data_IF_687918736197
#
_entry.id   IF_687918736197
#
_cell.length_a   1.000
_cell.length_b   1.000
_cell.length_c   1.000
_cell.angle_alpha   90.00
_cell.angle_beta   90.00
_cell.angle_gamma   90.00
#
_symmetry.space_group_name_H-M   'P 1'
#
loop_
_entity.id
_entity.type
_entity.pdbx_description
1 polymer ?
#
# COMPACT_ATOMS: atom_id res chain seq x y z
N UNK A 1 -0.04 22.08 12.96
CA UNK A 1 -0.59 23.10 12.72
C UNK A 1 0.53 23.50 13.59
N UNK A 2 1.51 24.47 13.67
CA UNK A 2 2.28 25.04 14.65
C UNK A 2 1.40 26.68 14.71
N UNK A 3 1.29 26.60 15.72
CA UNK A 3 0.73 28.15 16.43
C UNK A 3 1.31 29.18 14.85
N UNK A 4 0.53 29.96 13.93
CA UNK A 4 0.99 31.31 13.14
C UNK A 4 1.35 32.15 14.48
N UNK A 5 2.34 32.27 14.24
CA UNK A 5 2.74 33.55 15.18
C UNK A 5 2.54 34.42 14.35
N UNK A 6 1.48 35.58 15.02
CA UNK A 6 1.94 36.98 13.75
C UNK A 6 2.89 37.37 13.97
N UNK A 7 3.62 37.27 12.76
CA UNK A 7 4.79 38.33 12.28
C UNK A 7 3.90 39.29 11.98
N UNK A 8 3.45 40.86 12.16
CA UNK A 8 3.42 42.02 11.48
C UNK A 8 4.30 42.44 10.54
N UNK A 9 4.47 42.10 9.12
CA UNK A 9 5.40 43.00 8.64
C UNK A 9 4.61 43.99 8.09
N UNK A 10 5.72 45.03 8.17
CA UNK A 10 4.87 46.24 7.53
C UNK A 10 4.88 45.91 5.48
N UNK A 11 4.13 45.78 5.55
CA UNK A 11 4.14 45.55 3.96
C UNK A 11 2.44 46.57 3.51
N UNK A 12 2.13 47.17 2.63
CA UNK A 12 0.99 47.98 2.41
C UNK A 12 -0.51 47.30 2.48
N UNK A 13 -1.74 47.85 3.12
CA UNK A 13 -2.74 47.01 3.34
C UNK A 13 -3.46 47.38 1.61
N UNK A 14 -3.51 46.52 1.30
CA UNK A 14 -4.11 46.55 -0.26
C UNK A 14 -5.70 45.55 -0.02
N UNK A 15 -6.72 45.82 -0.78
CA UNK A 15 -8.41 45.72 -0.89
C UNK A 15 -7.43 44.12 -1.51
N UNK A 16 -7.83 43.18 -0.56
CA UNK A 16 -7.64 41.70 -0.94
C UNK A 16 -8.60 41.35 -1.99
N UNK A 17 -8.16 40.77 -3.18
CA UNK A 17 -9.06 40.15 -4.29
C UNK A 17 -10.49 39.09 -3.46
N UNK A 18 -11.12 39.22 -4.47
CA UNK A 18 -12.38 38.52 -3.96
C UNK A 18 -12.45 36.96 -4.17
N UNK A 19 -12.50 35.81 -3.37
CA UNK A 19 -12.37 34.50 -3.13
C UNK A 19 -13.67 33.98 -2.55
N UNK A 20 -14.05 33.66 -4.10
CA UNK A 20 -15.33 32.59 -4.71
C UNK A 20 -14.94 31.30 -4.57
N UNK A 21 -16.30 31.00 -3.75
CA UNK A 21 -15.80 29.03 -3.09
C UNK A 21 -16.96 28.80 -4.38
N UNK A 22 -15.90 27.53 -5.06
CA UNK A 22 -17.37 26.58 -5.50
C UNK A 22 -18.23 26.22 -4.51
N UNK A 23 -19.49 25.74 -5.19
CA UNK A 23 -20.60 25.49 -3.97
C UNK A 23 -20.26 23.92 -3.43
N UNK A 24 -21.02 23.73 -2.34
CA UNK A 24 -20.32 22.13 -1.66
C UNK A 24 -20.82 21.44 -2.47
N UNK A 25 -19.50 20.42 -2.35
CA UNK A 25 -20.42 19.17 -3.48
C UNK A 25 -21.26 18.20 -3.01
N UNK A 26 -22.07 17.72 -3.54
CA UNK A 26 -23.12 17.05 -3.16
C UNK A 26 -22.60 15.08 -4.01
N UNK A 27 -22.40 14.16 -3.23
CA UNK A 27 -22.21 13.25 -3.47
C UNK A 27 -23.44 11.94 -3.60
N UNK A 28 -23.71 11.89 -4.49
CA UNK A 28 -24.57 10.65 -5.08
C UNK A 28 -23.82 9.35 -4.52
N UNK A 29 -24.70 9.37 -3.30
CA UNK A 29 -24.52 7.20 -3.21
C UNK A 29 -24.45 6.39 -3.88
N UNK A 30 -23.79 5.54 -3.52
CA UNK A 30 -23.18 4.47 -4.59
C UNK A 30 -24.80 3.30 -4.48
N UNK A 31 -25.62 2.89 -5.24
CA UNK A 31 -26.55 1.95 -5.03
C UNK A 31 -26.27 0.50 -4.26
N UNK A 32 -26.90 0.87 -3.97
CA UNK A 32 -27.00 -1.08 -2.54
C UNK A 32 -26.65 -2.21 -3.45
N UNK A 33 -25.55 -2.92 -2.96
CA UNK A 33 -25.11 -4.15 -3.77
C UNK A 33 -23.77 -3.56 -4.60
N UNK A 34 -23.92 -2.65 -4.62
CA UNK A 34 -22.69 -1.97 -5.69
C UNK A 34 -21.44 -3.05 -5.12
N UNK A 35 -20.33 -3.62 -5.62
CA UNK A 35 -19.10 -3.85 -5.31
C UNK A 35 -17.92 -2.98 -5.94
N UNK A 36 -17.43 -2.61 -4.22
CA UNK A 36 -16.38 -1.89 -4.67
C UNK A 36 -14.72 -2.12 -4.29
N UNK A 37 -13.87 -1.83 -4.88
CA UNK A 37 -12.94 -2.06 -4.60
C UNK A 37 -11.85 -1.30 -3.39
N UNK A 38 -11.22 -1.80 -2.47
CA UNK A 38 -10.97 -1.13 -1.47
C UNK A 38 -9.94 -0.38 -1.97
N UNK A 39 -10.04 1.29 -0.92
CA UNK A 39 -8.90 1.85 -1.51
C UNK A 39 -8.72 2.99 0.01
N UNK A 40 -6.91 2.93 0.44
CA UNK A 40 -7.01 3.33 1.24
C UNK A 40 -6.09 4.57 1.01
N UNK A 41 -6.34 5.67 1.84
CA UNK A 41 -5.44 7.17 1.77
C UNK A 41 -3.72 6.64 2.83
N UNK A 42 -3.28 7.18 2.12
CA UNK A 42 -1.98 6.72 2.48
C UNK A 42 -0.93 8.18 3.04
N UNK A 43 -1.41 9.13 2.07
CA UNK A 43 -0.58 10.72 2.49
C UNK A 43 -0.74 12.14 1.73
N UNK A 44 -0.78 12.89 2.16
CA UNK A 44 -0.87 14.46 1.82
C UNK A 44 0.46 14.56 1.57
N UNK A 45 0.39 15.36 0.29
CA UNK A 45 1.69 16.84 0.33
C UNK A 45 1.27 18.12 -0.19
N UNK A 46 2.37 19.09 0.21
CA UNK A 46 1.56 20.11 -0.74
C UNK A 46 3.08 20.15 -1.78
N UNK A 47 2.12 21.00 -3.29
CA UNK A 47 3.20 21.45 -4.06
C UNK A 47 2.95 22.96 -4.01
N UNK A 48 3.48 23.85 -3.52
CA UNK A 48 3.03 25.33 -3.37
C UNK A 48 4.87 25.97 -3.28
N UNK A 49 4.39 26.74 -4.52
CA UNK A 49 5.85 27.83 -4.56
C UNK A 49 5.99 28.63 -3.03
N UNK A 50 7.21 28.71 -3.14
CA UNK A 50 7.31 29.03 -1.58
C UNK A 50 7.75 30.60 -2.01
N UNK A 51 7.38 31.43 -1.02
CA UNK A 51 7.20 33.17 -1.14
C UNK A 51 5.88 33.45 -1.78
N UNK A 52 4.74 32.05 -2.18
CA UNK A 52 3.57 33.03 -3.06
C UNK A 52 3.10 32.96 -2.02
N UNK A 53 2.19 34.04 -2.36
CA UNK A 53 0.38 34.55 -1.58
C UNK A 53 -0.21 33.17 -1.44
N UNK A 54 -0.96 32.42 -0.20
CA UNK A 54 -1.56 32.08 -0.24
C UNK A 54 -3.04 32.11 0.67
N UNK A 55 -3.09 33.32 1.58
CA UNK A 55 -4.34 33.91 2.00
C UNK A 55 -4.00 35.50 2.04
N UNK A 56 -5.25 35.62 2.62
CA UNK A 56 -5.01 37.12 3.08
C UNK A 56 -5.60 37.10 4.47
N UNK A 57 -5.13 37.86 5.60
CA UNK A 57 -5.63 38.21 6.90
C UNK A 57 -6.28 39.34 7.10
N UNK A 58 -7.33 39.55 8.25
CA UNK A 58 -7.34 40.72 8.47
C UNK A 58 -8.16 40.92 9.97
N UNK A 59 -8.44 41.74 10.45
CA UNK A 59 -9.17 42.22 11.79
C UNK A 59 -10.39 41.67 11.41
N UNK A 60 -11.60 41.41 12.71
CA UNK A 60 -12.77 41.12 12.81
C UNK A 60 -13.65 42.26 12.12
N UNK A 61 -13.18 43.54 12.51
CA UNK A 61 -13.81 44.37 11.82
C UNK A 61 -13.75 44.99 10.32
N UNK A 62 -12.17 44.63 10.18
CA UNK A 62 -12.03 44.99 8.87
C UNK A 62 -11.53 43.76 7.53
N UNK A 63 -12.18 42.73 7.95
CA UNK A 63 -11.27 41.24 7.15
C UNK A 63 -11.38 41.76 5.62
N UNK A 64 -12.97 42.32 5.05
CA UNK A 64 -13.44 42.71 3.83
C UNK A 64 -12.70 43.77 3.45
N UNK A 65 -12.31 44.65 3.97
CA UNK A 65 -11.80 45.70 3.61
C UNK A 65 -10.00 46.20 3.60
N UNK A 66 -9.45 45.51 4.48
CA UNK A 66 -8.19 46.12 4.66
C UNK A 66 -7.75 44.25 5.38
N UNK A 67 -6.72 43.72 4.35
CA UNK A 67 -5.74 42.46 4.23
C UNK A 67 -4.57 42.28 4.23
N UNK A 68 -3.57 41.40 4.89
CA UNK A 68 -2.63 41.41 4.51
C UNK A 68 -2.69 40.00 4.05
N UNK A 69 -1.14 39.61 3.25
CA UNK A 69 -1.20 38.26 2.33
C UNK A 69 0.27 37.79 3.34
N UNK A 70 -0.52 36.47 3.43
CA UNK A 70 -0.17 35.58 4.13
C UNK A 70 1.18 34.84 3.35
N UNK A 71 2.26 34.73 3.07
CA UNK A 71 3.65 34.63 2.41
C UNK A 71 3.25 32.66 2.60
N UNK A 72 3.48 32.04 1.84
CA UNK A 72 3.55 29.83 1.91
C UNK A 72 4.81 30.28 2.47
N UNK A 73 5.35 29.30 3.29
CA UNK A 73 6.57 28.66 3.69
C UNK A 73 5.80 27.57 4.30
N UNK A 74 6.59 26.25 3.69
CA UNK A 74 6.61 24.64 3.98
C UNK A 74 6.80 24.40 5.44
N UNK A 75 7.71 25.19 6.21
CA UNK A 75 8.30 25.09 7.37
C UNK A 75 7.41 25.11 8.69
N UNK A 76 6.00 26.09 8.01
CA UNK A 76 5.15 26.22 9.04
C UNK A 76 4.10 25.49 8.85
N UNK A 77 4.02 24.26 7.97
CA UNK A 77 2.78 23.08 7.56
C UNK A 77 3.39 21.97 7.77
N UNK A 78 2.80 20.88 8.38
CA UNK A 78 2.94 19.75 9.24
C UNK A 78 1.79 19.14 8.70
N UNK A 79 1.17 18.40 7.52
CA UNK A 79 0.27 17.39 7.20
C UNK A 79 -0.15 16.37 8.34
N UNK A 80 -1.19 16.24 9.01
CA UNK A 80 -1.51 14.92 9.64
C UNK A 80 -2.27 13.57 9.05
N UNK A 81 -1.33 12.72 9.12
CA UNK A 81 -1.89 11.71 7.59
C UNK A 81 -2.68 11.12 7.91
N UNK A 82 -3.19 10.78 9.61
CA UNK A 82 -4.04 10.07 10.05
C UNK A 82 -5.58 10.87 10.32
N UNK A 83 -5.18 11.90 10.78
CA UNK A 83 -6.28 12.84 10.58
C UNK A 83 -7.23 12.96 9.17
N UNK A 84 -5.96 13.36 7.67
CA UNK A 84 -5.87 13.04 6.62
C UNK A 84 -7.02 12.18 6.03
N UNK A 85 -6.74 10.77 6.63
CA UNK A 85 -6.95 9.52 6.69
C UNK A 85 -8.61 9.33 7.07
N UNK A 86 -8.70 10.09 8.20
CA UNK A 86 -10.24 9.95 9.40
C UNK A 86 -11.00 10.62 8.59
N UNK A 87 -10.48 12.37 7.86
CA UNK A 87 -11.57 12.66 6.45
C UNK A 87 -11.56 11.85 5.71
N UNK A 88 -10.82 11.23 4.69
CA UNK A 88 -11.18 9.92 3.91
C UNK A 88 -12.18 9.21 3.97
N UNK A 89 -11.88 8.46 5.26
CA UNK A 89 -12.66 7.58 5.03
C UNK A 89 -13.99 7.41 5.70
N UNK A 90 -14.21 8.82 6.66
CA UNK A 90 -15.69 9.24 6.92
C UNK A 90 -16.19 9.71 5.92
N UNK A 91 -15.75 10.47 4.53
CA UNK A 91 -16.63 10.80 3.34
C UNK A 91 -16.79 9.34 2.79
N UNK A 92 -15.87 8.43 2.34
CA UNK A 92 -16.18 7.27 1.35
C UNK A 92 -17.35 6.66 2.16
N UNK A 93 -17.35 6.20 3.60
CA UNK A 93 -18.32 5.64 4.25
C UNK A 93 -19.62 6.22 3.94
N UNK A 94 -19.76 7.65 4.09
CA UNK A 94 -20.78 7.88 3.67
C UNK A 94 -21.75 7.89 2.12
N UNK A 95 -20.52 8.03 1.03
CA UNK A 95 -20.44 7.87 -0.31
C UNK A 95 -20.88 6.27 -0.47
N UNK A 96 -21.24 5.67 0.85
CA UNK A 96 -21.05 4.07 -0.05
C UNK A 96 -19.40 3.55 -1.02
N UNK A 97 -18.50 3.88 -0.70
CA UNK A 97 -17.23 3.28 -0.80
C UNK A 97 -16.63 2.83 0.39
N UNK A 98 -17.23 2.50 1.06
CA UNK A 98 -16.67 1.69 2.60
C UNK A 98 -15.82 0.54 1.94
N UNK A 99 -14.54 0.37 2.12
CA UNK A 99 -13.76 -0.65 2.42
C UNK A 99 -13.97 -1.28 3.15
N UNK A 100 -14.03 -2.92 3.60
CA UNK A 100 -14.95 -3.32 4.45
C UNK A 100 -14.50 -3.25 5.83
N UNK A 101 -15.58 -2.45 6.43
CA UNK A 101 -15.62 -2.46 7.69
C UNK A 101 -14.65 -3.16 9.01
N UNK A 102 -13.79 -3.95 8.50
CA UNK A 102 -13.17 -4.78 9.24
C UNK A 102 -12.47 -3.48 10.09
N UNK A 103 -12.22 -2.97 10.99
CA UNK A 103 -11.81 -2.24 12.04
C UNK A 103 -10.41 -3.21 12.36
N UNK A 104 -9.54 -3.63 11.61
CA UNK A 104 -8.14 -4.24 11.98
C UNK A 104 -7.85 -3.40 12.64
N UNK A 105 -8.14 -3.74 14.31
CA UNK A 105 -7.16 -2.95 15.12
C UNK A 105 -5.66 -3.22 14.87
N UNK A 106 -4.98 -4.16 14.31
CA UNK A 106 -4.13 -4.98 13.52
C UNK A 106 -3.52 -4.38 12.59
N UNK A 107 -3.41 -3.02 11.57
CA UNK A 107 -2.57 -3.28 10.25
C UNK A 107 -1.74 -2.49 10.42
N UNK A 108 -0.54 -3.81 10.90
CA UNK A 108 0.96 -2.90 10.56
C UNK A 108 1.62 -3.58 9.57
N UNK A 109 0.19 -4.44 8.47
CA UNK A 109 1.00 -4.51 7.14
C UNK A 109 0.92 -3.97 5.71
N UNK A 110 1.50 -4.19 4.86
CA UNK A 110 1.09 -3.31 3.80
C UNK A 110 -0.36 -3.39 3.39
N UNK A 111 -1.02 -2.60 3.13
CA UNK A 111 -2.52 -2.87 2.92
C UNK A 111 -3.28 -3.76 1.82
N UNK A 112 -4.00 -4.07 3.03
CA UNK A 112 -4.91 -5.46 2.18
C UNK A 112 -5.87 -4.63 0.65
N UNK A 113 -5.40 -3.49 0.79
CA UNK A 113 -6.32 -2.37 -0.17
C UNK A 113 -5.72 -2.28 -1.29
N UNK A 114 -6.50 -2.79 -2.45
CA UNK A 114 -5.63 -2.68 -3.87
C UNK A 114 -5.19 -1.46 -4.10
N UNK A 115 -6.27 -0.25 -3.84
CA UNK A 115 -6.02 1.06 -4.32
C UNK A 115 -5.56 1.54 -3.28
N UNK A 116 -4.09 2.72 -3.27
CA UNK A 116 -3.53 3.77 -2.24
C UNK A 116 -3.83 5.10 -2.80
N UNK A 117 -4.40 5.85 -1.86
CA UNK A 117 -4.72 7.49 -2.48
C UNK A 117 -3.95 7.99 -2.01
N UNK A 118 -3.26 9.20 -2.37
CA UNK A 118 -2.38 10.42 -2.17
C UNK A 118 -3.20 11.71 -2.63
N UNK A 119 -2.90 12.78 -1.75
CA UNK A 119 -3.38 14.15 -2.45
C UNK A 119 -2.17 14.83 -2.60
N UNK A 120 -1.97 15.62 -3.36
CA UNK A 120 -1.05 16.59 -3.86
C UNK A 120 -1.95 17.97 -3.97
N UNK A 121 -1.69 18.80 -2.65
CA UNK A 121 -2.43 20.13 -2.86
C UNK A 121 -1.50 20.64 -3.61
N UNK A 122 -2.08 21.53 -4.85
CA UNK A 122 -1.29 22.09 -5.91
C UNK A 122 -1.48 23.63 -5.86
N UNK A 123 -2.91 23.94 -4.89
CA UNK A 123 -3.41 25.49 -4.90
C UNK A 123 -4.00 25.58 -3.32
N UNK A 124 -3.58 26.62 -3.28
CA UNK A 124 -4.35 27.05 -2.06
C UNK A 124 -4.64 28.94 -1.53
N UNK A 125 -6.16 28.75 -1.58
CA UNK A 125 -6.52 30.94 -1.89
C UNK A 125 -7.28 30.68 -0.10
N UNK A 126 -7.22 31.49 0.60
CA UNK A 126 -7.89 31.38 1.76
C UNK A 126 -8.36 33.24 2.01
N UNK A 127 -9.17 33.60 2.67
CA UNK A 127 -9.49 34.50 3.82
C UNK A 127 -9.95 34.09 5.17
N UNK A 128 -8.67 34.40 6.11
CA UNK A 128 -8.72 34.67 7.25
C UNK A 128 -8.95 35.76 7.98
N UNK A 129 -10.26 35.84 8.63
CA UNK A 129 -10.43 36.93 9.51
C UNK A 129 -10.01 36.40 11.40
N UNK A 130 -9.35 37.41 11.99
CA UNK A 130 -9.08 36.90 13.09
C UNK A 130 -9.54 38.00 14.17
N UNK A 131 -9.87 37.59 15.56
CA UNK A 131 -10.01 38.52 16.57
C UNK A 131 -8.93 38.35 17.70
N UNK A 132 -8.46 39.37 17.72
CA UNK A 132 -6.95 39.31 18.36
C UNK A 132 -6.95 39.73 19.78
N UNK A 133 -8.29 40.22 19.96
CA UNK A 133 -8.97 40.91 21.57
C UNK A 133 -9.21 39.84 22.12
N UNK A 134 -9.26 38.57 21.40
CA UNK A 134 -9.81 37.47 22.59
C UNK A 134 -8.39 36.74 22.67
N UNK A 135 -8.38 35.71 23.54
CA UNK A 135 -7.91 35.26 24.66
C UNK A 135 -7.83 33.71 24.48
N UNK A 136 -7.44 32.49 24.22
CA UNK A 136 -6.31 32.60 22.57
C UNK A 136 -7.23 33.76 21.46
N UNK A 137 -6.24 34.00 20.74
CA UNK A 137 -7.04 34.60 19.30
C UNK A 137 -7.55 33.51 18.65
N UNK A 138 -8.53 34.47 18.01
CA UNK A 138 -9.79 33.24 17.49
C UNK A 138 -10.15 33.45 15.18
N UNK A 139 -10.10 32.38 14.89
CA UNK A 139 -9.76 32.53 13.74
C UNK A 139 -11.29 32.25 13.39
N UNK A 140 -11.65 33.05 12.13
CA UNK A 140 -12.73 32.37 10.78
C UNK A 140 -12.32 32.31 9.46
N UNK A 141 -12.39 31.43 8.55
CA UNK A 141 -11.90 31.54 7.18
C UNK A 141 -12.92 31.12 6.25
N UNK A 142 -12.48 31.17 4.81
CA UNK A 142 -12.89 30.86 3.59
C UNK A 142 -11.64 30.18 2.63
N UNK A 143 -11.16 29.19 2.74
CA UNK A 143 -10.71 28.62 1.51
C UNK A 143 -10.94 27.99 0.30
N UNK A 144 -10.13 28.16 -0.73
CA UNK A 144 -10.56 27.40 -1.94
C UNK A 144 -9.11 26.64 -2.04
N UNK A 145 -9.17 25.32 -2.46
CA UNK A 145 -8.21 24.40 -2.47
C UNK A 145 -7.83 23.73 -3.88
N UNK A 146 -7.13 23.57 -4.64
CA UNK A 146 -6.72 22.39 -5.42
C UNK A 146 -5.95 21.09 -5.15
N UNK A 147 -6.43 19.91 -5.53
CA UNK A 147 -5.73 18.92 -5.36
C UNK A 147 -5.69 17.76 -6.55
N UNK A 148 -5.05 17.63 -6.89
CA UNK A 148 -4.02 16.32 -7.15
C UNK A 148 -4.55 15.29 -7.00
N UNK A 149 -5.57 14.28 -6.89
CA UNK A 149 -5.47 12.95 -6.01
C UNK A 149 -4.68 12.10 -7.00
N UNK A 150 -4.03 11.21 -6.37
CA UNK A 150 -2.95 10.58 -6.95
C UNK A 150 -3.36 9.05 -6.89
N UNK A 151 -3.99 7.94 -7.37
CA UNK A 151 -4.73 6.53 -7.15
C UNK A 151 -3.71 5.56 -8.07
N UNK A 152 -2.81 4.85 -6.83
CA UNK A 152 -2.27 3.86 -7.07
C UNK A 152 -1.99 2.54 -6.86
N UNK A 153 -2.28 1.62 -7.84
CA UNK A 153 -2.72 0.33 -8.16
C UNK A 153 -1.48 -0.66 -7.61
N UNK A 154 -1.82 -1.17 -6.05
CA UNK A 154 -1.06 -2.12 -5.64
C UNK A 154 -0.73 -3.23 -6.17
N UNK A 155 -1.60 -3.61 -7.38
CA UNK A 155 -1.50 -4.88 -7.78
C UNK A 155 -0.29 -4.81 -9.20
N UNK A 156 -1.29 -3.67 -9.62
CA UNK A 156 -0.56 -2.69 -11.13
C UNK A 156 1.14 -2.57 -10.41
N UNK A 157 1.48 -1.87 -8.82
CA UNK A 157 2.94 -1.24 -8.81
C UNK A 157 2.86 0.60 -9.53
N UNK A 158 1.29 0.88 -10.39
CA UNK A 158 1.41 2.13 -11.12
C UNK A 158 0.45 2.95 -10.37
N UNK A 159 1.02 4.40 -11.15
CA UNK A 159 -0.85 5.58 -10.85
C UNK A 159 -1.48 4.98 -11.97
N UNK A 160 -2.23 4.23 -11.56
CA UNK A 160 -3.59 4.26 -12.42
C UNK A 160 -4.71 5.84 -12.89
N UNK A 161 -4.89 6.29 -12.07
CA UNK A 161 -5.19 7.64 -11.76
C UNK A 161 -5.08 8.84 -11.41
N UNK A 162 -5.35 9.85 -12.11
CA UNK A 162 -4.92 11.14 -11.68
C UNK A 162 -6.48 12.16 -11.80
N UNK A 163 -6.66 12.75 -10.69
CA UNK A 163 -7.93 13.27 -10.60
C UNK A 163 -7.56 14.96 -9.85
N UNK A 164 -7.92 15.63 -10.94
CA UNK A 164 -7.89 16.83 -10.22
C UNK A 164 -9.04 17.46 -9.58
N UNK A 165 -9.09 17.92 -8.35
CA UNK A 165 -10.17 18.63 -7.84
C UNK A 165 -10.19 20.03 -7.25
N UNK A 166 -11.28 20.94 -7.27
CA UNK A 166 -10.92 22.25 -6.67
C UNK A 166 -12.39 22.69 -5.61
N UNK A 167 -12.44 22.69 -4.56
CA UNK A 167 -12.96 23.00 -3.67
C UNK A 167 -12.83 23.90 -2.50
N UNK A 168 -14.23 24.28 -2.18
CA UNK A 168 -14.28 25.52 -1.28
C UNK A 168 -14.71 25.37 0.15
N UNK A 169 -14.02 25.64 1.60
CA UNK A 169 -14.29 25.38 2.93
C UNK A 169 -14.19 26.46 3.72
N UNK A 170 -15.64 26.11 4.51
CA UNK A 170 -15.63 27.48 5.29
C UNK A 170 -16.30 27.54 6.88
N UNK A 171 -15.22 28.57 7.51
CA UNK A 171 -15.36 28.18 8.93
C UNK A 171 -15.83 29.23 9.21
N UNK A 172 -17.26 29.61 9.45
CA UNK A 172 -18.10 30.74 10.17
C UNK A 172 -17.74 31.46 11.09
N UNK A 173 -17.79 29.78 12.29
CA UNK A 173 -17.20 30.71 13.78
C UNK A 173 -16.03 31.10 13.99
N UNK A 174 -15.93 31.58 15.01
CA UNK A 174 -14.37 32.40 15.53
C UNK A 174 -14.22 31.22 16.88
N UNK A 175 -12.94 30.59 16.38
CA UNK A 175 -12.50 29.64 17.23
C UNK A 175 -11.02 29.60 17.09
N UNK A 176 -9.89 29.26 18.36
CA UNK A 176 -8.62 29.25 18.06
C UNK A 176 -7.79 28.13 16.97
N UNK A 177 -8.78 27.41 16.92
CA UNK A 177 -8.36 26.12 15.62
C UNK A 177 -9.10 26.49 14.57
N UNK A 178 -9.38 27.63 13.63
CA UNK A 178 -10.49 28.08 12.36
C UNK A 178 -9.44 27.72 11.54
N UNK A 179 -8.73 28.29 11.14
CA UNK A 179 -7.62 27.73 10.34
C UNK A 179 -7.79 26.60 9.67
N UNK A 180 -7.21 25.44 11.13
CA UNK A 180 -7.26 24.43 10.59
C UNK A 180 -8.63 23.70 10.47
N UNK A 181 -9.72 24.28 10.75
CA UNK A 181 -11.25 23.80 10.41
C UNK A 181 -11.36 23.90 9.26
N UNK A 182 -10.69 25.24 8.51
CA UNK A 182 -11.50 25.83 7.57
C UNK A 182 -10.43 25.00 6.68
N UNK A 183 -9.31 24.78 6.47
CA UNK A 183 -8.43 23.39 5.76
C UNK A 183 -8.91 22.29 5.82
N UNK A 184 -9.63 21.80 6.83
CA UNK A 184 -10.11 20.59 6.81
C UNK A 184 -11.46 20.08 6.30
N UNK A 185 -12.26 21.32 6.35
CA UNK A 185 -13.50 21.46 5.76
C UNK A 185 -13.15 21.60 3.88
N UNK A 186 -12.39 22.32 3.43
CA UNK A 186 -11.89 22.52 2.05
C UNK A 186 -11.04 20.93 1.80
N UNK A 187 -10.66 20.26 2.80
CA UNK A 187 -9.88 18.90 2.04
C UNK A 187 -11.44 17.86 1.73
N UNK A 188 -12.11 18.42 2.74
CA UNK A 188 -13.03 17.41 3.00
C UNK A 188 -13.91 17.73 1.57
N UNK A 189 -14.44 18.87 1.09
CA UNK A 189 -15.22 19.03 0.00
C UNK A 189 -14.19 18.34 -0.94
N UNK A 190 -13.41 18.34 -1.30
CA UNK A 190 -12.04 17.96 -2.21
C UNK A 190 -12.17 16.59 -2.31
N UNK A 191 -12.23 15.67 -1.16
CA UNK A 191 -12.49 14.22 -1.15
C UNK A 191 -14.01 13.88 -1.56
N UNK A 192 -14.88 14.97 -1.10
CA UNK A 192 -16.29 14.49 -2.07
C UNK A 192 -16.07 14.73 -3.58
N UNK A 193 -15.63 15.88 -3.63
CA UNK A 193 -15.42 16.06 -5.68
C UNK A 193 -14.65 14.92 -6.03
N UNK A 194 -13.95 14.22 -5.32
CA UNK A 194 -12.94 12.67 -5.84
C UNK A 194 -14.06 11.71 -5.93
N UNK A 195 -14.39 11.82 -4.78
CA UNK A 195 -16.35 10.48 -4.78
C UNK A 195 -16.98 10.68 -5.81
N UNK A 196 -17.30 12.21 -6.05
CA UNK A 196 -18.44 12.21 -7.06
C UNK A 196 -17.67 11.91 -8.89
N UNK A 197 -16.01 12.08 -8.75
CA UNK A 197 -15.75 12.22 -10.24
C UNK A 197 -16.12 11.23 -11.04
N UNK A 198 -16.44 10.83 -12.04
CA UNK A 198 -16.98 9.54 -13.02
C UNK A 198 -15.41 8.54 -12.65
N UNK A 199 -14.40 9.24 -12.90
CA UNK A 199 -12.54 8.70 -13.36
C UNK A 199 -12.55 7.59 -11.83
N UNK A 200 -13.09 8.50 -11.19
CA UNK A 200 -12.96 7.81 -9.43
C UNK A 200 -14.05 6.31 -9.29
N UNK A 201 -15.14 6.93 -9.59
CA UNK A 201 -16.21 5.77 -9.05
C UNK A 201 -16.26 4.90 -10.48
N UNK A 202 -15.92 5.22 -11.80
CA UNK A 202 -15.75 4.15 -12.56
C UNK A 202 -14.53 3.02 -12.23
N UNK A 203 -13.35 3.45 -11.76
CA UNK A 203 -12.24 3.04 -11.09
C UNK A 203 -12.63 1.81 -10.00
N UNK A 204 -13.59 2.46 -8.92
CA UNK A 204 -13.61 1.63 -7.84
C UNK A 204 -14.90 0.62 -7.97
N UNK A 205 -15.96 0.88 -9.20
CA UNK A 205 -16.95 0.29 -9.19
C UNK A 205 -16.76 -0.37 -10.32
N UNK A 206 -15.77 -0.30 -11.52
CA UNK A 206 -15.73 -1.16 -12.16
C UNK A 206 -15.85 -3.16 -11.22
N UNK A 207 -16.51 -3.49 -11.88
CA UNK A 207 -16.15 -5.23 -12.04
C UNK A 207 -14.89 -5.10 -11.61
N UNK A 208 -14.01 -5.69 -10.79
CA UNK A 208 -12.98 -6.44 -11.37
C UNK A 208 -13.20 -7.06 -12.21
N UNK A 209 -12.92 -7.10 -13.97
CA UNK A 209 -12.70 -8.15 -14.24
C UNK A 209 -11.56 -8.98 -13.56
N UNK A 210 -12.29 -10.14 -12.57
CA UNK A 210 -11.70 -11.26 -13.00
C UNK A 210 -11.24 -10.78 -14.73
N UNK A 211 -10.39 -10.28 -15.24
CA UNK A 211 -10.68 -10.26 -16.96
C UNK A 211 -10.04 -11.96 -16.77
N UNK A 212 -10.80 -12.52 -17.34
CA UNK A 212 -10.32 -13.57 -17.76
C UNK A 212 -8.59 -13.43 -18.21
N UNK A 213 -7.96 -13.63 -17.22
CA UNK A 213 -6.62 -13.21 -17.35
C UNK A 213 -5.77 -14.07 -18.59
N UNK A 214 -5.96 -13.30 -19.37
CA UNK A 214 -5.14 -14.56 -20.19
C UNK A 214 -4.56 -15.39 -20.00
N UNK A 215 -5.12 -16.74 -20.05
CA UNK A 215 -4.54 -17.77 -19.23
C UNK A 215 -3.39 -18.28 -19.59
N UNK A 216 -2.50 -17.73 -18.49
CA UNK A 216 -1.05 -18.00 -19.14
C UNK A 216 -1.15 -19.54 -19.64
N UNK A 217 -0.39 -19.69 -21.07
CA UNK A 217 -0.52 -20.94 -21.42
C UNK A 217 0.17 -22.13 -20.60
N UNK A 218 -0.87 -23.48 -20.89
CA UNK A 218 -0.11 -24.03 -19.49
C UNK A 218 1.33 -24.85 -19.91
N UNK A 219 2.32 -24.96 -18.80
CA UNK A 219 3.44 -25.18 -19.15
C UNK A 219 3.93 -26.38 -17.66
N UNK A 220 4.84 -27.47 -18.78
CA UNK A 220 4.73 -28.25 -17.64
C UNK A 220 6.40 -28.05 -17.65
N UNK A 221 6.40 -28.95 -16.16
CA UNK A 221 8.60 -28.97 -15.85
C UNK A 221 8.26 -30.25 -15.23
N UNK A 222 9.75 -30.85 -15.05
CA UNK A 222 9.99 -31.42 -15.07
C UNK A 222 10.23 -31.71 -13.42
N UNK A 223 9.42 -32.23 -12.54
CA UNK A 223 8.91 -32.36 -10.82
C UNK A 223 10.73 -33.16 -10.68
N UNK A 224 11.30 -32.94 -9.58
CA UNK A 224 11.78 -33.62 -9.05
C UNK A 224 11.02 -35.37 -8.37
N UNK A 225 12.01 -36.76 -8.48
CA UNK A 225 11.01 -37.87 -8.18
C UNK A 225 11.13 -37.38 -6.59
N UNK A 226 9.85 -38.06 -5.67
CA UNK A 226 10.00 -37.94 -4.35
C UNK A 226 10.94 -38.45 -3.90
N UNK A 227 11.73 -37.83 -2.35
CA UNK A 227 13.08 -37.77 -1.72
C UNK A 227 12.49 -37.41 -0.27
N UNK A 228 12.64 -37.75 0.95
CA UNK A 228 12.94 -37.06 1.85
C UNK A 228 14.43 -36.59 2.51
N UNK A 229 14.42 -35.10 2.63
CA UNK A 229 15.51 -34.38 2.71
C UNK A 229 15.89 -34.02 3.97
N UNK A 230 16.58 -33.95 4.48
CA UNK A 230 16.51 -33.05 5.73
C UNK A 230 16.27 -31.73 5.56
N UNK A 231 16.02 -30.82 6.51
CA UNK A 231 15.94 -29.64 6.11
C UNK A 231 17.06 -28.41 5.83
N UNK A 232 18.59 -28.91 6.55
CA UNK A 232 19.60 -28.37 6.10
C UNK A 232 19.77 -28.37 4.65
N UNK A 233 19.98 -29.90 3.72
CA UNK A 233 19.59 -30.37 2.26
C UNK A 233 18.37 -29.14 1.65
N UNK A 234 17.55 -28.96 2.18
CA UNK A 234 16.56 -28.52 1.39
C UNK A 234 17.26 -26.65 1.22
N UNK A 235 17.67 -26.82 2.63
CA UNK A 235 17.97 -25.17 2.31
C UNK A 235 19.14 -24.93 1.64
N UNK A 236 19.80 -25.74 0.72
CA UNK A 236 20.65 -25.74 0.02
C UNK A 236 20.34 -25.21 -1.58
N UNK A 237 18.58 -25.54 -1.89
CA UNK A 237 17.89 -24.80 -3.09
C UNK A 237 17.30 -23.45 -2.89
N UNK A 238 17.31 -22.85 -1.78
CA UNK A 238 16.96 -21.80 -1.31
C UNK A 238 18.10 -20.43 -1.36
N UNK A 239 17.12 -19.85 -2.41
CA UNK A 239 17.87 -18.46 -3.17
C UNK A 239 17.47 -17.13 -2.79
N UNK A 240 18.52 -15.82 -2.58
CA UNK A 240 18.11 -14.71 -2.64
C UNK A 240 17.98 -14.06 -3.95
N UNK A 241 16.91 -13.34 -4.14
CA UNK A 241 16.26 -12.37 -5.25
C UNK A 241 16.92 -11.38 -4.78
N UNK A 242 17.23 -10.58 -5.67
CA UNK A 242 17.02 -8.99 -5.46
C UNK A 242 16.50 -8.89 -7.07
N UNK A 243 15.85 -7.60 -6.84
CA UNK A 243 15.02 -6.49 -8.06
C UNK A 243 15.02 -5.35 -7.68
N UNK A 244 15.93 -4.38 -8.27
CA UNK A 244 15.97 -3.46 -8.01
C UNK A 244 16.79 -3.04 -7.02
N UNK A 245 16.27 -2.23 -5.72
CA UNK A 245 16.76 -2.21 -4.04
C UNK A 245 15.62 -3.01 -3.23
N UNK A 246 15.05 -3.67 -3.70
CA UNK A 246 14.51 -4.66 -2.99
C UNK A 246 15.13 -6.30 -2.85
N UNK A 247 14.89 -6.99 -1.52
CA UNK A 247 15.06 -8.30 -1.54
C UNK A 247 14.42 -9.43 -1.14
N UNK A 248 14.29 -10.39 -1.56
CA UNK A 248 13.12 -11.81 -0.96
C UNK A 248 14.36 -13.32 -0.78
N UNK A 249 13.60 -14.17 -1.16
CA UNK A 249 13.82 -15.13 -1.11
C UNK A 249 13.11 -15.87 -2.18
N UNK A 250 14.29 -17.41 -2.85
CA UNK A 250 13.23 -17.90 -3.68
C UNK A 250 13.82 -19.30 -3.85
N UNK A 251 13.43 -20.39 -4.34
CA UNK A 251 13.61 -21.80 -3.73
C UNK A 251 13.47 -22.26 -5.24
N UNK A 252 14.39 -23.34 -5.70
CA UNK A 252 14.35 -24.19 -7.42
C UNK A 252 13.39 -25.18 -7.18
N UNK A 253 12.75 -25.71 -8.27
CA UNK A 253 11.47 -26.00 -8.07
C UNK A 253 11.98 -27.28 -9.69
N UNK A 254 12.78 -27.21 -10.29
CA UNK A 254 12.68 -28.01 -11.22
C UNK A 254 14.58 -27.95 -11.70
N UNK A 255 14.94 -28.89 -12.42
CA UNK A 255 16.85 -29.37 -12.45
C UNK A 255 17.33 -28.31 -13.56
N UNK A 256 16.07 -27.74 -14.61
CA UNK A 256 16.42 -26.52 -15.43
C UNK A 256 16.66 -25.13 -15.06
N UNK A 257 16.49 -25.09 -13.66
CA UNK A 257 16.62 -23.70 -12.98
C UNK A 257 15.16 -22.77 -13.00
N UNK A 258 14.14 -23.66 -12.47
CA UNK A 258 12.80 -23.02 -12.51
C UNK A 258 13.30 -22.65 -10.92
N UNK A 259 12.63 -21.74 -10.42
CA UNK A 259 12.84 -21.02 -9.14
C UNK A 259 11.16 -20.41 -8.63
N UNK A 260 10.68 -21.08 -7.93
CA UNK A 260 9.35 -19.88 -7.38
C UNK A 260 9.84 -18.58 -6.36
N UNK A 261 8.83 -17.33 -6.04
CA UNK A 261 9.65 -16.46 -5.84
C UNK A 261 7.76 -16.34 -5.28
N UNK A 262 7.62 -14.24 -4.45
CA UNK A 262 6.50 -14.20 -4.50
C UNK A 262 7.07 -12.91 -5.84
N UNK A 263 5.57 -12.59 -6.24
CA UNK A 263 5.75 -10.94 -7.06
C UNK A 263 5.97 -10.05 -6.59
N UNK A 264 5.82 -9.19 -5.34
CA UNK A 264 6.52 -8.28 -4.70
C UNK A 264 8.06 -8.33 -4.65
N UNK A 265 8.30 -9.70 -4.78
CA UNK A 265 9.84 -9.55 -4.58
C UNK A 265 10.55 -9.25 -5.95
N UNK A 266 9.56 -9.89 -7.36
CA UNK A 266 10.11 -9.44 -8.29
C UNK A 266 9.42 -8.07 -8.87
N UNK A 267 8.50 -8.04 -8.72
CA UNK A 267 7.90 -6.78 -9.33
C UNK A 267 7.77 -6.55 -10.71
N UNK A 268 7.94 -5.90 -11.36
CA UNK A 268 7.57 -5.79 -12.90
C UNK A 268 9.51 -5.97 -13.59
N UNK A 269 10.63 -6.36 -13.08
CA UNK A 269 11.41 -6.71 -13.32
C UNK A 269 11.20 -7.79 -14.41
N UNK A 270 12.29 -7.36 -15.68
CA UNK A 270 12.22 -8.52 -16.30
C UNK A 270 13.32 -9.64 -15.66
N UNK A 271 14.83 -9.00 -15.27
CA UNK A 271 15.31 -9.62 -14.57
C UNK A 271 16.09 -9.08 -13.49
N UNK A 272 16.65 -10.27 -12.06
CA UNK A 272 16.56 -10.15 -11.17
C UNK A 272 18.34 -11.27 -10.98
N UNK A 273 18.78 -10.54 -9.83
CA UNK A 273 19.95 -10.75 -9.27
C UNK A 273 19.65 -12.39 -8.71
N UNK A 274 19.72 -13.30 -8.63
CA UNK A 274 19.85 -14.76 -8.06
C UNK A 274 21.14 -15.27 -7.41
N UNK A 275 20.82 -15.14 -5.56
CA UNK A 275 22.11 -15.42 -5.00
C UNK A 275 22.18 -17.03 -4.48
N UNK A 276 22.87 -17.39 -4.82
CA UNK A 276 22.95 -19.09 -4.03
C UNK A 276 23.76 -19.18 -2.72
N UNK A 277 23.63 -20.19 -1.59
CA UNK A 277 23.92 -20.36 -0.44
C UNK A 277 25.62 -20.45 -0.53
N UNK A 278 25.83 -20.71 -1.53
CA UNK A 278 27.15 -20.97 -1.85
C UNK A 278 28.13 -19.75 -2.18
N UNK A 279 27.43 -18.85 -2.30
CA UNK A 279 27.81 -16.95 -2.31
C UNK A 279 28.00 -16.88 -3.87
N UNK A 280 27.72 -18.20 -4.92
CA UNK A 280 27.42 -17.90 -6.60
C UNK A 280 26.09 -17.03 -6.65
N UNK A 281 26.45 -16.20 -7.93
CA UNK A 281 25.33 -15.49 -8.06
C UNK A 281 25.34 -15.41 -9.79
N UNK A 282 23.65 -15.55 -10.40
CA UNK A 282 23.29 -15.46 -11.64
C UNK A 282 22.54 -14.74 -11.80
N UNK A 283 21.84 -14.29 -13.18
CA UNK A 283 20.91 -13.82 -13.57
C UNK A 283 19.43 -14.61 -13.31
N UNK A 284 18.60 -14.34 -13.24
CA UNK A 284 17.41 -15.26 -13.18
C UNK A 284 16.65 -13.91 -14.15
N UNK A 285 15.69 -14.78 -15.28
CA UNK A 285 14.92 -13.98 -15.75
C UNK A 285 12.90 -14.33 -15.61
N UNK A 286 12.62 -13.36 -14.99
CA UNK A 286 10.89 -13.38 -15.08
C UNK A 286 9.94 -13.93 -15.70
N UNK A 287 10.03 -15.29 -16.02
CA UNK A 287 9.36 -16.11 -16.93
C UNK A 287 7.50 -16.04 -16.90
N UNK A 288 7.17 -15.88 -15.90
CA UNK A 288 5.59 -15.73 -15.33
C UNK A 288 5.24 -15.07 -13.82
N UNK A 289 4.16 -14.15 -13.74
CA UNK A 289 4.08 -13.68 -12.61
C UNK A 289 1.93 -13.34 -12.53
N UNK A 290 1.66 -13.49 -11.16
CA UNK A 290 0.23 -13.30 -10.92
C UNK A 290 0.73 -12.34 -9.92
N UNK A 291 0.32 -10.49 -10.11
CA UNK A 291 -0.04 -9.98 -8.51
C UNK A 291 -0.94 -10.51 -8.07
N UNK A 292 -2.34 -11.36 -8.54
CA UNK A 292 -3.01 -11.18 -8.01
C UNK A 292 -3.35 -12.22 -6.91
N UNK A 293 -2.16 -13.22 -7.25
CA UNK A 293 -2.04 -14.20 -6.19
C UNK A 293 -0.60 -14.44 -5.27
N UNK A 294 -0.08 -13.09 -5.59
CA UNK A 294 1.70 -12.85 -5.09
C UNK A 294 2.33 -13.78 -5.61
N UNK A 295 2.46 -14.38 -6.52
CA UNK A 295 3.77 -15.69 -7.16
C UNK A 295 4.53 -15.32 -8.11
N UNK A 296 5.34 -15.60 -8.56
CA UNK A 296 6.08 -15.71 -9.87
C UNK A 296 6.87 -16.55 -10.60
N UNK A 297 7.57 -17.08 -10.92
CA UNK A 297 8.38 -17.83 -11.74
C UNK A 297 9.39 -17.06 -12.61
N UNK A 298 10.92 -17.47 -11.94
CA UNK A 298 12.07 -17.65 -12.40
C UNK A 298 12.76 -17.99 -12.86
N UNK A 299 13.54 -18.06 -14.20
CA UNK A 299 14.80 -19.29 -15.05
C UNK A 299 16.03 -18.46 -14.76
N UNK A 300 16.33 -19.39 -14.23
CA UNK A 300 18.45 -19.15 -14.13
C UNK A 300 18.99 -19.95 -14.67
N UNK A 301 20.00 -19.69 -15.29
CA UNK A 301 20.89 -20.75 -16.35
C UNK A 301 21.87 -21.73 -15.72
N UNK A 302 22.21 -21.16 -14.46
CA UNK A 302 22.87 -22.24 -13.76
C UNK A 302 22.40 -22.67 -12.79
N UNK A 303 21.27 -23.20 -12.10
CA UNK A 303 21.03 -23.93 -10.51
C UNK A 303 22.67 -24.65 -9.96
N UNK A 304 22.36 -24.68 -9.03
CA UNK A 304 23.74 -25.25 -8.10
C UNK A 304 23.13 -26.35 -6.76
N UNK A 305 22.49 -26.72 -6.85
CA UNK A 305 21.34 -27.40 -5.69
C UNK A 305 20.27 -28.32 -6.83
N UNK A 306 19.84 -29.11 -5.98
CA UNK A 306 19.13 -30.19 -6.78
C UNK A 306 17.58 -29.67 -6.12
N UNK A 307 16.46 -29.54 -7.02
CA UNK A 307 15.18 -29.06 -7.18
C UNK A 307 14.59 -29.67 -5.67
N UNK A 308 13.61 -28.72 -4.84
CA UNK A 308 12.61 -28.95 -4.13
C UNK A 308 11.94 -30.35 -3.91
N UNK A 309 11.00 -31.16 -3.57
CA UNK A 309 9.87 -31.38 -3.99
C UNK A 309 8.69 -31.06 -3.14
N UNK A 310 7.97 -30.86 -4.70
CA UNK A 310 6.38 -30.16 -4.06
C UNK A 310 5.35 -30.97 -3.69
N UNK A 311 5.21 -30.96 -2.46
CA UNK A 311 4.00 -31.54 -1.80
C UNK A 311 2.45 -30.43 -2.01
N UNK A 312 1.84 -30.94 -2.84
CA UNK A 312 0.22 -30.83 -3.22
C UNK A 312 -1.05 -30.75 -2.13
N UNK A 313 -0.55 -31.73 -1.71
CA UNK A 313 -1.69 -32.25 -0.08
C UNK A 313 -1.33 -31.17 0.64
N UNK A 314 -2.83 -30.50 1.20
CA UNK A 314 -2.10 -29.43 2.19
C UNK A 314 -2.23 -30.15 3.41
N UNK A 315 -1.04 -29.62 4.26
CA UNK A 315 -0.56 -29.86 5.28
C UNK A 315 -1.59 -30.10 6.89
N UNK A 316 -1.28 -30.65 7.59
CA UNK A 316 -2.32 -30.76 8.54
C UNK A 316 -2.54 -30.13 10.24
N UNK A 317 -2.98 -29.70 10.99
CA UNK A 317 -3.49 -28.67 11.93
C UNK A 317 -2.12 -29.40 13.08
N UNK A 318 -1.60 -28.37 13.60
CA UNK A 318 -0.52 -29.16 14.46
C UNK A 318 0.94 -29.96 13.40
N UNK A 319 1.14 -30.18 12.52
CA UNK A 319 2.02 -30.43 11.46
C UNK A 319 3.04 -29.42 11.70
N UNK A 320 4.40 -29.67 12.21
CA UNK A 320 5.36 -29.28 11.97
C UNK A 320 5.89 -28.67 10.88
N UNK A 321 6.34 -27.42 10.55
CA UNK A 321 7.24 -26.59 9.39
C UNK A 321 7.98 -25.90 9.18
N UNK A 322 8.87 -25.57 8.24
CA UNK A 322 9.85 -25.01 8.74
C UNK A 322 9.94 -23.88 7.29
N UNK A 323 10.48 -22.56 7.80
CA UNK A 323 10.69 -21.61 6.56
C UNK A 323 11.46 -21.09 6.74
N UNK A 324 12.42 -21.35 5.54
CA UNK A 324 13.81 -21.27 5.09
C UNK A 324 14.03 -20.02 4.04
N UNK A 325 14.77 -19.02 4.52
CA UNK A 325 15.00 -17.31 3.65
C UNK A 325 16.15 -16.76 4.05
N UNK A 326 16.08 -15.47 3.24
CA UNK A 326 17.24 -14.44 3.88
C UNK A 326 16.59 -13.27 4.47
N UNK A 327 16.19 -13.37 5.62
CA UNK A 327 15.57 -12.39 6.75
C UNK A 327 16.55 -10.91 6.69
N UNK A 328 16.08 -9.93 6.66
CA UNK A 328 16.67 -9.06 6.61
C UNK A 328 17.83 -8.73 6.25
N UNK A 329 18.41 -9.00 5.74
CA UNK A 329 19.95 -8.56 5.25
C UNK A 329 20.72 -10.48 4.37
N UNK A 330 21.26 -9.98 3.63
CA UNK A 330 22.11 -11.24 2.75
C UNK A 330 22.88 -12.09 3.37
N UNK A 331 23.32 -11.77 4.33
CA UNK A 331 24.22 -12.12 5.75
C UNK A 331 23.54 -13.30 6.42
N UNK A 332 22.18 -12.83 6.47
CA UNK A 332 21.42 -14.02 7.27
C UNK A 332 20.99 -15.15 6.17
N UNK A 333 20.96 -15.06 4.69
CA UNK A 333 20.35 -16.27 3.80
C UNK A 333 21.00 -17.84 4.49
N UNK A 334 20.00 -18.25 4.11
CA UNK A 334 19.61 -19.95 4.75
C UNK A 334 19.30 -20.35 6.13
N UNK A 335 18.81 -18.73 7.16
CA UNK A 335 18.39 -18.79 7.81
C UNK A 335 17.19 -19.36 8.14
N UNK A 336 16.62 -20.80 9.02
CA UNK A 336 15.51 -21.22 9.09
C UNK A 336 14.76 -21.31 10.91
N UNK A 337 13.41 -20.70 10.58
CA UNK A 337 12.75 -20.92 11.23
C UNK A 337 11.47 -22.38 11.38
N UNK A 338 11.11 -22.70 13.07
CA UNK A 338 10.30 -23.92 12.94
C UNK A 338 8.95 -23.51 13.45
N UNK A 339 7.48 -23.52 13.21
CA UNK A 339 6.58 -23.32 13.80
C UNK A 339 5.42 -25.14 13.93
N UNK A 340 4.25 -24.51 13.78
CA UNK A 340 3.42 -25.84 13.63
C UNK A 340 2.44 -25.13 12.07
N UNK A 341 1.64 -26.18 11.93
CA UNK A 341 0.41 -25.19 10.72
C UNK A 341 -0.59 -25.01 12.40
N UNK A 342 -1.36 -23.92 12.29
CA UNK A 342 -2.18 -22.79 13.62
C UNK A 342 -3.36 -23.51 12.66
N UNK A 343 -3.21 -23.05 10.88
CA UNK A 343 -4.65 -23.23 10.76
C UNK A 343 -4.64 -23.21 8.96
N UNK A 344 -5.91 -23.26 8.42
CA UNK A 344 -6.04 -22.81 7.02
C UNK A 344 -6.92 -21.68 7.00
N UNK A 345 -6.77 -20.64 6.29
CA UNK A 345 -7.50 -19.39 6.59
C UNK A 345 -7.91 -19.51 5.20
N UNK A 346 -9.08 -18.84 4.84
CA UNK A 346 -9.65 -17.91 3.55
C UNK A 346 -9.81 -16.64 3.94
N UNK A 347 -8.84 -15.29 3.53
CA UNK A 347 -8.73 -14.28 3.23
C UNK A 347 -9.22 -13.89 1.63
N UNK A 348 -9.98 -12.94 1.64
CA UNK A 348 -10.06 -12.31 0.79
C UNK A 348 -10.45 -13.18 -0.63
N UNK A 349 -11.04 -14.57 -0.49
CA UNK A 349 -11.41 -15.71 -1.28
C UNK A 349 -10.40 -16.03 -1.95
N UNK A 350 -9.08 -16.13 -0.72
CA UNK A 350 -7.85 -16.98 -0.92
C UNK A 350 -7.32 -17.75 0.30
N UNK A 351 -7.08 -18.86 -0.40
CA UNK A 351 -6.61 -19.98 0.72
C UNK A 351 -5.04 -19.33 1.40
N UNK A 352 -4.93 -19.64 2.10
CA UNK A 352 -3.12 -19.39 3.36
C UNK A 352 -3.12 -20.57 4.24
N UNK A 353 -2.46 -20.57 4.21
CA UNK A 353 -1.88 -21.42 5.60
C UNK A 353 -1.68 -20.91 6.52
N UNK A 354 -2.04 -20.91 7.64
CA UNK A 354 -1.04 -19.91 9.14
C UNK A 354 -0.35 -20.84 10.10
N UNK A 355 0.70 -20.43 9.89
CA UNK A 355 1.90 -21.11 11.04
C UNK A 355 2.83 -20.00 12.17
N UNK A 356 3.18 -20.21 13.44
CA UNK A 356 3.68 -19.91 14.43
C UNK A 356 5.18 -19.53 13.90
N UNK A 357 5.27 -19.80 13.02
CA UNK A 357 6.87 -19.83 12.53
C UNK A 357 7.40 -18.48 11.71
N UNK A 358 8.24 -18.24 13.08
CA UNK A 358 8.64 -16.70 12.83
C UNK A 358 9.43 -15.86 11.30
N UNK A 359 8.51 -15.19 11.02
CA UNK A 359 8.44 -14.69 9.17
C UNK A 359 9.55 -13.26 9.31
N UNK A 360 10.31 -12.63 8.71
CA UNK A 360 10.67 -11.45 8.84
C UNK A 360 11.06 -11.08 7.30
N UNK A 361 11.15 -9.37 6.73
CA UNK A 361 11.00 -9.09 5.56
C UNK A 361 12.40 -10.16 5.07
N UNK A 362 12.24 -10.10 3.73
CA UNK A 362 13.72 -11.13 3.13
C UNK A 362 12.99 -12.43 3.53
N UNK A 363 12.48 -13.18 4.16
CA UNK A 363 11.94 -14.40 3.72
C UNK A 363 10.28 -14.78 2.42
N UNK A 364 9.97 -13.86 2.49
CA UNK A 364 8.98 -13.38 1.42
C UNK A 364 9.87 -14.22 -0.07
N UNK A 365 8.79 -15.37 -0.72
CA UNK A 365 9.60 -15.82 -1.78
C UNK A 365 9.84 -16.85 -1.17
N UNK A 366 10.47 -17.16 -0.09
CA UNK A 366 11.02 -18.69 0.60
C UNK A 366 9.75 -19.64 0.47
N UNK A 367 10.72 -21.20 0.83
CA UNK A 367 9.73 -22.19 0.81
C UNK A 367 8.78 -21.94 2.69
N UNK A 368 7.87 -22.49 2.63
CA UNK A 368 7.94 -23.43 3.78
C UNK A 368 7.46 -24.81 3.66
N UNK A 369 8.66 -25.60 4.75
CA UNK A 369 9.20 -26.87 4.09
C UNK A 369 8.17 -27.51 5.32
N UNK A 370 7.73 -28.91 5.40
CA UNK A 370 7.58 -29.85 5.93
C UNK A 370 8.26 -30.65 6.38
N UNK A 371 8.22 -31.48 7.43
CA UNK A 371 9.76 -32.24 7.68
C UNK A 371 10.37 -33.02 7.33
N UNK A 372 9.85 -34.10 6.02
CA UNK A 372 10.43 -34.19 4.90
C UNK A 372 11.01 -33.52 4.01
N UNK A 373 11.39 -32.22 3.80
CA UNK A 373 11.86 -31.49 3.87
C UNK A 373 11.47 -30.95 2.25
N UNK A 374 9.78 -30.77 1.64
CA UNK A 374 8.84 -30.78 0.95
C UNK A 374 8.19 -29.83 1.07
N UNK A 375 8.47 -29.07 -0.31
CA UNK A 375 7.09 -27.44 0.04
C UNK A 375 6.30 -27.54 0.08
N UNK A 376 5.23 -27.14 1.31
CA UNK A 376 4.20 -27.19 1.22
C UNK A 376 3.46 -25.72 0.83
N UNK A 377 3.89 -24.61 0.84
CA UNK A 377 3.23 -23.22 0.52
C UNK A 377 4.75 -22.50 0.57
N UNK A 378 4.11 -21.24 0.10
CA UNK A 378 5.52 -20.39 -0.43
C UNK A 378 5.38 -18.88 0.85
N UNK A 379 6.31 -18.38 1.74
CA UNK A 379 6.01 -16.66 2.52
C UNK A 379 6.00 -15.76 1.93
N UNK A 380 4.51 -15.69 2.57
CA UNK A 380 4.35 -13.99 2.38
C UNK A 380 4.39 -13.06 3.18
N UNK A 381 4.26 -12.78 3.99
CA UNK A 381 4.05 -11.80 5.16
C UNK A 381 4.18 -12.75 6.53
N UNK A 382 4.49 -12.12 7.83
CA UNK A 382 4.33 -11.68 9.17
C UNK A 382 3.29 -10.91 9.26
N UNK A 383 2.16 -11.37 10.83
CA UNK A 383 1.54 -10.26 11.03
C UNK A 383 2.62 -9.29 12.09
N UNK A 384 2.59 -8.18 12.04
CA UNK A 384 3.09 -7.07 12.88
C UNK A 384 2.20 -6.35 14.02
N UNK A 385 2.02 -5.90 15.52
CA UNK A 385 0.97 -5.32 16.29
C UNK A 385 2.24 -4.18 16.39
N UNK A 386 2.10 -3.06 16.37
CA UNK A 386 3.39 -2.33 17.03
C UNK A 386 4.86 -1.98 16.87
N UNK A 387 5.06 -2.81 15.12
CA UNK A 387 6.37 -3.17 15.02
C UNK A 387 6.94 -4.51 15.61
N UNK A 388 6.21 -5.55 16.33
CA UNK A 388 6.54 -6.38 17.07
C UNK A 388 5.98 -7.65 16.57
N UNK A 389 6.59 -9.16 15.56
CA UNK A 389 5.35 -10.06 15.58
C UNK A 389 4.66 -11.18 16.59
N UNK A 390 3.62 -11.37 16.02
CA UNK A 390 2.64 -11.53 16.73
C UNK A 390 2.49 -13.08 16.63
N UNK A 391 3.36 -14.34 16.14
CA UNK A 391 3.01 -15.22 15.63
C UNK A 391 2.08 -15.70 14.76
N UNK A 392 1.52 -15.04 13.70
CA UNK A 392 0.59 -15.37 12.91
C UNK A 392 1.23 -14.69 11.67
N UNK A 393 1.74 -15.75 10.85
CA UNK A 393 2.23 -16.37 9.59
C UNK A 393 1.59 -16.60 8.56
N UNK A 394 1.31 -15.87 7.10
CA UNK A 394 0.51 -16.33 6.42
C UNK A 394 1.68 -17.25 5.26
N UNK A 395 1.36 -18.26 4.53
CA UNK A 395 1.63 -18.92 3.24
C UNK A 395 0.63 -19.43 2.21
N UNK A 396 1.26 -18.90 1.06
CA UNK A 396 0.69 -19.31 -0.15
C UNK A 396 0.64 -20.68 -0.30
N UNK A 397 -0.45 -21.54 -0.45
CA UNK A 397 -0.59 -23.01 -0.68
C UNK A 397 0.30 -23.54 -1.86
N UNK A 398 1.21 -24.14 -2.18
CA UNK A 398 2.08 -24.53 -3.66
C UNK A 398 1.21 -24.73 -4.45
N UNK A 399 0.01 -25.53 -4.21
CA UNK A 399 -0.93 -25.84 -5.11
C UNK A 399 -1.68 -24.60 -5.79
N UNK A 400 -2.28 -24.26 -5.01
CA UNK A 400 -2.49 -22.38 -5.30
C UNK A 400 -1.66 -21.47 -6.16
N UNK A 401 -0.22 -21.73 -6.19
CA UNK A 401 0.62 -20.77 -6.54
C UNK A 401 0.93 -21.34 -7.91
N UNK A 402 1.27 -23.02 -7.98
CA UNK A 402 0.89 -23.34 -9.13
C UNK A 402 -0.11 -23.33 -10.38
N UNK A 403 -1.16 -23.51 -9.87
CA UNK A 403 -2.28 -23.19 -9.86
C UNK A 403 -2.31 -21.51 -10.91
N UNK A 404 -2.30 -20.76 -10.02
CA UNK A 404 -1.91 -19.41 -10.66
C UNK A 404 -0.74 -18.94 -11.86
N UNK A 405 0.15 -19.15 -11.49
CA UNK A 405 1.09 -19.64 -12.84
C UNK A 405 1.11 -20.70 -14.02
N UNK A 406 0.01 -21.37 -14.00
CA UNK A 406 -0.85 -22.14 -15.00
C UNK A 406 0.65 -23.44 -15.03
N UNK A 407 1.08 -23.59 -14.03
CA UNK A 407 2.03 -25.27 -13.98
C UNK A 407 1.92 -26.21 -13.25
N UNK A 408 2.34 -26.90 -14.82
CA UNK A 408 1.66 -28.66 -14.21
C UNK A 408 3.50 -29.65 -13.83
N UNK A 409 3.81 -29.71 -12.94
CA UNK A 409 4.63 -30.43 -12.65
C UNK A 409 4.33 -32.23 -13.77
N UNK A 410 5.53 -32.26 -14.28
CA UNK A 410 5.71 -33.90 -14.90
C UNK A 410 6.67 -34.82 -14.65
N UNK A 411 5.94 -35.91 -14.25
CA UNK A 411 6.92 -36.97 -13.69
C UNK A 411 8.11 -37.78 -14.72
#
# INVERSE_FOLDING_TARGET
LAAIGCVAMAGGAEAAPSLDLPPPVQVAPLAAGTRVEGAKFVRGAFQLNEGATWAYTGSILTCSLISSPLRWNAADWELDPARLGAVFREESGQAGFASSQNVNLFETGPSSERYQVAALITGMDARLCSNVEANPVVYSGRMRMSVEWQVFDSVRRQIVARVPTTAGGEQKRYTSDGVERTFYDAFRQNVRALLASTQYRELMTQPTQESSRPSLPPMTFAAPPPAVRTIASSAGAVVTIFAGDGMGSGFLIAGDGLLLTNHHVVGSARYVKVRWPDGGEGVGEVLRSDPGRDVALVRTSAPRSSPLVLRTLAPRLGEAVFVVGTPLDQRFQGSVTKGVVSATRVYEGRAYIQSDAVVNGGNSGGPLLDEEGSVVGITVSGMEIGGAPVGINLFIPIDDALRALSLTPSR
#
